data_IF_459229774501
#
_entry.id   IF_459229774501
#
_cell.length_a   1.000
_cell.length_b   1.000
_cell.length_c   1.000
_cell.angle_alpha   90.00
_cell.angle_beta   90.00
_cell.angle_gamma   90.00
#
_symmetry.space_group_name_H-M   'P 1'
#
loop_
_entity.id
_entity.type
_entity.pdbx_description
1 polymer ?
#
# COMPACT_ATOMS: atom_id res chain seq x y z
N UNK A 1 -6.67 -7.90 -43.17
CA UNK A 1 -5.74 -8.07 -42.10
C UNK A 1 -4.64 -7.97 -41.58
N UNK A 2 -4.00 -6.86 -41.19
CA UNK A 2 -2.53 -6.99 -41.85
C UNK A 2 -1.61 -7.63 -40.68
N UNK A 3 -0.43 -8.55 -41.29
CA UNK A 3 -0.05 -9.27 -39.79
C UNK A 3 1.33 -8.34 -39.12
N UNK A 4 1.25 -7.06 -39.48
CA UNK A 4 1.87 -6.22 -38.36
C UNK A 4 1.51 -6.06 -37.04
N UNK A 5 0.17 -6.03 -36.98
CA UNK A 5 -0.41 -5.90 -35.84
C UNK A 5 -0.68 -6.70 -34.76
N UNK A 6 -0.94 -7.80 -35.73
CA UNK A 6 -0.76 -8.72 -34.54
C UNK A 6 0.64 -9.13 -33.97
N UNK A 7 1.82 -8.97 -34.93
CA UNK A 7 3.09 -9.18 -33.80
C UNK A 7 3.62 -7.79 -32.62
N UNK A 8 2.87 -6.65 -32.79
CA UNK A 8 2.74 -5.69 -31.92
C UNK A 8 2.09 -6.01 -30.43
N UNK A 9 1.18 -6.51 -30.89
CA UNK A 9 0.26 -7.60 -29.64
C UNK A 9 0.86 -8.05 -28.99
N UNK A 10 1.76 -9.00 -29.23
CA UNK A 10 2.36 -10.47 -28.77
C UNK A 10 3.81 -9.79 -27.91
N UNK A 11 4.47 -9.00 -29.07
CA UNK A 11 5.59 -8.04 -28.52
C UNK A 11 5.11 -7.45 -27.08
N UNK A 12 4.14 -6.94 -26.96
CA UNK A 12 4.06 -6.14 -25.48
C UNK A 12 3.52 -7.13 -24.41
N UNK A 13 2.55 -8.08 -24.83
CA UNK A 13 2.21 -9.12 -24.07
C UNK A 13 3.14 -9.84 -23.52
N UNK A 14 4.18 -10.43 -24.02
CA UNK A 14 5.80 -10.96 -23.85
C UNK A 14 7.09 -9.73 -23.32
N UNK A 15 6.50 -8.47 -23.08
CA UNK A 15 7.04 -7.67 -22.36
C UNK A 15 6.52 -7.33 -21.03
N UNK A 16 4.96 -7.40 -20.85
CA UNK A 16 4.58 -7.47 -19.76
C UNK A 16 5.01 -8.60 -18.95
N UNK A 17 5.01 -9.57 -19.20
CA UNK A 17 5.20 -11.43 -18.67
C UNK A 17 6.70 -11.18 -18.56
N UNK A 18 7.43 -10.74 -19.23
CA UNK A 18 8.74 -11.00 -18.75
C UNK A 18 9.22 -10.14 -17.72
N UNK A 19 8.51 -8.47 -17.93
CA UNK A 19 8.45 -7.31 -16.33
C UNK A 19 8.28 -8.59 -15.17
N UNK A 20 7.02 -8.97 -15.22
CA UNK A 20 6.12 -9.41 -14.06
C UNK A 20 6.98 -10.77 -13.77
N UNK A 21 7.77 -11.73 -14.55
CA UNK A 21 8.16 -12.68 -13.82
C UNK A 21 9.69 -11.83 -13.06
N UNK A 22 10.32 -10.85 -13.83
CA UNK A 22 11.78 -10.14 -13.65
C UNK A 22 11.56 -9.93 -11.99
N UNK A 23 10.20 -8.94 -11.52
CA UNK A 23 10.23 -8.05 -10.61
C UNK A 23 8.78 -8.36 -9.51
N UNK A 24 8.16 -9.29 -10.06
CA UNK A 24 6.75 -9.68 -9.34
C UNK A 24 6.63 -10.90 -8.48
N UNK A 25 7.98 -11.77 -9.52
CA UNK A 25 8.25 -13.22 -8.42
C UNK A 25 9.31 -12.83 -7.23
N UNK A 26 9.26 -14.02 -6.32
CA UNK A 26 9.92 -14.23 -5.36
C UNK A 26 11.16 -13.20 -4.91
N UNK A 27 11.69 -13.74 -5.75
CA UNK A 27 13.30 -13.09 -6.20
C UNK A 27 13.63 -11.20 -6.47
N UNK A 28 12.47 -11.33 -7.65
CA UNK A 28 12.13 -10.44 -8.13
C UNK A 28 11.34 -8.98 -7.21
N UNK A 29 10.88 -9.48 -6.08
CA UNK A 29 10.29 -8.91 -5.23
C UNK A 29 11.17 -8.43 -3.78
N UNK A 30 11.86 -9.37 -3.50
CA UNK A 30 13.17 -9.38 -2.39
C UNK A 30 14.25 -8.39 -3.33
N UNK A 31 14.51 -8.44 -4.24
CA UNK A 31 15.22 -7.34 -4.44
C UNK A 31 14.65 -6.19 -4.95
N UNK A 32 12.83 -5.61 -5.24
CA UNK A 32 12.95 -4.48 -4.91
C UNK A 32 12.66 -4.21 -3.73
N UNK A 33 12.61 -4.74 -2.78
CA UNK A 33 12.40 -4.39 -1.21
C UNK A 33 13.87 -4.31 -0.34
N UNK A 34 14.67 -4.85 -1.09
CA UNK A 34 16.40 -4.72 -0.93
C UNK A 34 16.50 -3.05 -0.71
N UNK A 35 15.85 -2.16 -1.75
CA UNK A 35 16.33 -0.52 -2.18
C UNK A 35 15.35 -0.09 -0.92
N UNK A 36 14.29 -0.67 0.04
CA UNK A 36 14.39 -0.50 1.45
C UNK A 36 15.28 -0.55 2.74
N UNK A 37 15.86 -1.27 2.34
CA UNK A 37 16.75 -1.52 3.21
C UNK A 37 17.49 -0.46 3.53
N UNK A 38 17.78 0.19 4.73
CA UNK A 38 18.63 1.80 5.15
C UNK A 38 17.99 2.65 5.98
N UNK A 39 18.59 3.60 6.47
CA UNK A 39 17.32 4.71 6.46
C UNK A 39 16.79 5.21 5.91
N UNK A 40 16.21 4.92 4.66
CA UNK A 40 14.65 4.65 4.01
C UNK A 40 14.00 4.19 4.04
N UNK A 41 14.01 3.34 5.31
CA UNK A 41 13.14 2.55 5.52
C UNK A 41 12.12 2.89 6.73
N UNK A 42 12.81 4.11 7.56
CA UNK A 42 11.96 5.62 8.40
C UNK A 42 11.08 5.35 8.09
N UNK A 43 11.51 6.23 6.12
CA UNK A 43 10.26 6.56 5.73
C UNK A 43 8.56 6.46 5.75
N UNK A 44 8.70 5.03 5.65
CA UNK A 44 7.54 4.28 5.80
C UNK A 44 6.53 4.63 7.62
N UNK A 45 7.50 4.50 8.60
CA UNK A 45 7.03 5.13 9.99
C UNK A 45 6.47 6.48 9.89
N UNK A 46 7.63 7.21 9.60
CA UNK A 46 7.44 9.19 9.64
C UNK A 46 6.50 9.66 8.73
N UNK A 47 6.41 8.54 7.48
CA UNK A 47 4.93 8.91 7.04
C UNK A 47 3.68 8.55 7.41
N UNK A 48 3.65 7.43 8.21
CA UNK A 48 2.51 7.22 9.08
C UNK A 48 2.51 8.15 10.42
N UNK A 49 3.35 8.60 10.89
CA UNK A 49 3.02 9.73 12.07
C UNK A 49 3.02 11.64 11.29
N UNK A 50 3.27 11.77 9.78
CA UNK A 50 2.66 12.93 9.03
C UNK A 50 1.19 12.40 8.35
N UNK A 51 0.83 11.27 8.17
CA UNK A 51 -0.43 10.93 7.72
C UNK A 51 -1.47 11.56 8.18
N UNK A 52 -1.84 11.89 9.87
CA UNK A 52 -2.69 12.80 10.24
C UNK A 52 -2.26 14.25 10.20
N UNK A 53 -1.36 14.58 10.17
CA UNK A 53 -0.68 15.85 10.23
C UNK A 53 -1.40 16.18 8.55
N UNK A 54 -0.99 15.65 7.34
CA UNK A 54 -1.53 15.67 6.10
C UNK A 54 -3.13 15.63 6.02
N UNK A 55 -3.82 15.22 6.56
CA UNK A 55 -5.19 14.80 6.41
C UNK A 55 -5.75 16.16 7.00
N UNK A 56 -5.27 16.68 7.98
CA UNK A 56 -5.90 17.75 8.84
C UNK A 56 -5.52 18.93 7.79
N UNK A 57 -4.56 19.01 7.01
CA UNK A 57 -3.93 19.87 5.82
C UNK A 57 -4.63 19.75 5.07
N UNK A 58 -5.29 18.61 4.19
CA UNK A 58 -5.92 18.71 3.19
C UNK A 58 -7.25 19.21 3.78
N UNK A 59 -7.99 18.82 5.03
CA UNK A 59 -9.11 19.33 5.20
C UNK A 59 -9.16 20.82 5.44
N UNK A 60 -8.12 21.39 6.18
CA UNK A 60 -8.45 23.19 5.75
C UNK A 60 -8.04 23.49 4.60
N UNK A 61 -7.76 22.68 3.68
CA UNK A 61 -7.68 23.13 2.23
C UNK A 61 -9.26 23.27 1.83
N UNK A 62 -9.41 21.75 2.04
CA UNK A 62 -11.11 21.85 1.88
C UNK A 62 -12.27 23.03 2.58
N UNK A 63 -12.13 22.82 3.61
CA UNK A 63 -13.10 24.01 4.53
C UNK A 63 -12.58 25.40 3.92
N UNK A 64 -11.31 25.89 3.65
CA UNK A 64 -11.00 26.63 2.73
C UNK A 64 -11.74 27.24 1.16
N UNK A 65 -11.87 25.75 0.47
CA UNK A 65 -12.49 26.05 -0.63
C UNK A 65 -13.76 26.25 -0.39
N UNK A 66 -14.41 25.67 0.39
CA UNK A 66 -15.83 25.85 0.61
C UNK A 66 -16.16 27.40 1.05
N UNK A 67 -15.16 27.90 2.09
CA UNK A 67 -15.69 29.41 2.29
C UNK A 67 -15.16 30.29 1.69
N UNK A 68 -14.86 29.72 -0.02
CA UNK A 68 -14.41 31.24 -0.74
C UNK A 68 -12.74 31.48 -1.21
N UNK A 69 -11.98 30.99 -0.35
CA UNK A 69 -10.38 31.32 -0.60
C UNK A 69 -9.84 30.29 -1.61
N UNK A 70 -10.15 29.93 -2.55
CA UNK A 70 -9.94 29.20 -3.26
C UNK A 70 -8.42 29.23 -3.65
N UNK A 71 -7.79 30.10 -3.44
CA UNK A 71 -6.58 30.51 -3.48
C UNK A 71 -5.38 29.87 -2.57
N UNK A 72 -5.54 29.97 -1.42
CA UNK A 72 -5.28 28.95 -0.11
C UNK A 72 -5.70 27.71 -0.15
N UNK A 73 -6.70 27.09 -0.59
CA UNK A 73 -7.27 25.85 -0.28
C UNK A 73 -6.47 25.09 -1.59
N UNK A 74 -6.31 26.18 -2.63
CA UNK A 74 -5.56 24.92 -3.73
C UNK A 74 -3.95 24.93 -2.86
N UNK A 75 -3.51 25.73 -2.81
CA UNK A 75 -2.03 25.81 -1.79
C UNK A 75 -2.29 24.99 -0.97
N UNK A 76 -2.58 24.72 0.09
CA UNK A 76 -3.26 24.01 0.99
C UNK A 76 -2.91 22.12 0.26
N UNK A 77 -3.94 21.68 -0.50
CA UNK A 77 -4.34 20.88 -1.08
C UNK A 77 -3.55 19.98 -1.87
N UNK A 78 -2.34 20.91 -2.16
CA UNK A 78 -1.12 20.82 -3.43
C UNK A 78 0.38 21.16 -2.39
N UNK A 79 -0.08 20.69 -1.03
CA UNK A 79 0.94 20.16 -0.10
C UNK A 79 1.23 18.38 0.04
N UNK A 80 1.92 18.07 -0.96
CA UNK A 80 2.43 16.81 -0.65
C UNK A 80 3.22 16.38 1.01
N UNK A 81 2.87 16.48 2.05
CA UNK A 81 4.09 16.06 3.26
C UNK A 81 4.66 15.10 3.12
N UNK A 82 3.74 13.60 2.54
CA UNK A 82 4.10 12.69 2.40
C UNK A 82 5.25 11.78 1.43
N UNK A 83 6.20 11.03 1.97
CA UNK A 83 7.84 11.06 1.42
C UNK A 83 6.99 9.46 0.20
N UNK A 84 7.88 10.14 -0.62
CA UNK A 84 7.63 8.52 -1.47
C UNK A 84 8.83 7.58 -0.99
N UNK A 85 7.74 6.54 -0.65
CA UNK A 85 8.87 5.10 -0.21
C UNK A 85 9.86 4.87 -1.33
N UNK A 86 11.27 4.32 -0.75
CA UNK A 86 12.12 3.89 -1.58
C UNK A 86 11.61 2.82 -2.38
N UNK A 87 10.86 1.47 -1.80
CA UNK A 87 10.19 0.74 -3.12
C UNK A 87 9.50 1.11 -3.82
N UNK A 88 8.67 2.24 -3.79
CA UNK A 88 7.64 2.98 -4.89
C UNK A 88 8.77 4.03 -6.07
N UNK A 89 9.62 4.24 -5.33
CA UNK A 89 10.71 4.97 -6.01
C UNK A 89 11.20 3.87 -6.90
N UNK A 90 11.89 2.79 -6.52
CA UNK A 90 12.75 1.91 -7.18
C UNK A 90 11.57 0.95 -8.39
N UNK A 91 10.62 0.58 -8.00
CA UNK A 91 9.30 0.53 -8.92
C UNK A 91 9.04 1.34 -9.82
N UNK A 92 8.86 2.64 -9.56
CA UNK A 92 8.49 3.39 -10.60
C UNK A 92 9.92 3.70 -11.51
N UNK A 93 10.96 3.47 -11.21
CA UNK A 93 12.47 3.25 -11.88
C UNK A 93 12.65 2.20 -12.95
N UNK A 94 11.74 1.36 -12.60
CA UNK A 94 11.73 0.03 -13.54
C UNK A 94 10.99 0.15 -14.22
N UNK A 95 9.99 0.23 -14.15
CA UNK A 95 8.56 0.37 -14.79
C UNK A 95 9.14 1.59 -16.29
N UNK A 96 10.03 2.44 -15.69
CA UNK A 96 10.47 3.99 -16.38
C UNK A 96 11.52 3.39 -17.55
N UNK A 97 12.29 2.53 -16.77
CA UNK A 97 13.51 1.82 -17.77
C UNK A 97 13.47 0.45 -18.36
N UNK A 98 12.35 -0.60 -17.91
CA UNK A 98 12.75 -1.79 -18.27
C UNK A 98 11.14 -1.74 -18.80
N UNK A 99 10.40 -1.52 -18.64
CA UNK A 99 8.91 -1.76 -19.11
C UNK A 99 8.73 -0.81 -19.99
N UNK A 100 8.92 0.48 -19.90
CA UNK A 100 8.57 1.67 -20.39
C UNK A 100 9.74 2.09 -21.92
N UNK A 101 11.17 1.67 -21.36
CA UNK A 101 12.65 1.69 -22.11
C UNK A 101 12.84 3.18 -22.44
N UNK A 102 12.38 3.99 -20.92
CA UNK A 102 13.20 5.59 -21.21
C UNK A 102 11.89 6.34 -22.09
N UNK A 103 11.14 6.21 -22.23
CA UNK A 103 9.80 6.52 -22.99
C UNK A 103 9.53 8.23 -22.36
N UNK A 104 9.76 9.23 -23.41
CA UNK A 104 9.31 10.49 -22.67
C UNK A 104 8.00 10.21 -22.13
N UNK A 105 7.64 10.56 -20.89
CA UNK A 105 6.18 10.82 -20.04
C UNK A 105 5.41 12.34 -20.39
N UNK A 106 4.36 12.62 -20.31
CA UNK A 106 4.26 13.55 -20.10
C UNK A 106 4.29 14.23 -18.63
N UNK A 107 3.39 15.40 -18.27
CA UNK A 107 3.14 15.11 -16.79
C UNK A 107 2.01 14.34 -16.17
N UNK A 108 1.36 14.24 -16.99
CA UNK A 108 -0.04 13.17 -16.91
C UNK A 108 -0.07 11.88 -17.01
N UNK A 109 0.80 11.37 -17.54
CA UNK A 109 1.67 10.39 -17.96
C UNK A 109 2.70 9.63 -16.65
N UNK A 110 3.44 10.54 -15.70
CA UNK A 110 3.92 10.40 -14.92
C UNK A 110 2.68 10.71 -13.52
N UNK A 111 2.08 11.10 -13.64
CA UNK A 111 0.97 11.13 -12.64
C UNK A 111 0.09 10.12 -12.50
N UNK A 112 -0.08 9.58 -13.53
CA UNK A 112 -0.50 8.03 -14.10
C UNK A 112 0.23 6.75 -13.76
N UNK A 113 1.25 6.82 -13.44
CA UNK A 113 2.61 6.38 -13.07
C UNK A 113 2.70 5.99 -11.71
N UNK A 114 2.56 6.96 -11.10
CA UNK A 114 2.68 7.60 -9.16
C UNK A 114 0.93 6.66 -8.43
N UNK A 115 -0.35 6.95 -9.82
CA UNK A 115 -1.31 6.04 -9.39
C UNK A 115 -1.23 4.68 -9.63
N UNK A 116 -0.56 4.33 -10.33
CA UNK A 116 -0.41 2.24 -10.69
C UNK A 116 0.32 2.35 -9.22
N UNK A 117 1.97 3.33 -9.15
CA UNK A 117 2.55 2.65 -7.70
C UNK A 117 1.82 3.13 -6.08
N UNK A 118 0.93 3.90 -6.17
CA UNK A 118 0.15 3.85 -4.91
C UNK A 118 -0.76 3.28 -4.77
N UNK A 119 -1.03 2.69 -5.61
CA UNK A 119 -2.27 1.26 -5.75
C UNK A 119 -1.71 -0.26 -5.19
N UNK A 120 -0.70 -0.20 -5.64
CA UNK A 120 0.21 -1.47 -5.24
C UNK A 120 0.71 -0.74 -3.55
N UNK A 121 0.92 0.08 -2.80
CA UNK A 121 1.16 0.44 -1.86
C UNK A 121 -0.23 0.05 -0.40
N UNK A 122 -1.09 0.23 -1.26
CA UNK A 122 -2.31 0.09 -0.65
C UNK A 122 -2.56 -0.84 -0.67
N UNK A 123 -2.73 -2.27 -1.49
CA UNK A 123 -2.39 -3.25 -1.42
C UNK A 123 -1.65 -4.31 -0.19
N UNK A 124 -0.59 -3.27 0.20
CA UNK A 124 0.46 -3.92 0.75
C UNK A 124 -0.14 -3.31 2.07
N UNK A 125 -0.54 -2.24 2.36
CA UNK A 125 -1.33 -1.86 3.40
C UNK A 125 -2.88 -2.78 3.97
N UNK A 126 -3.40 -3.07 3.02
CA UNK A 126 -4.35 -4.29 3.19
C UNK A 126 -4.15 -5.38 3.44
N UNK A 127 -2.56 -6.23 2.99
CA UNK A 127 -2.05 -7.13 3.46
C UNK A 127 -1.53 -6.95 5.34
N UNK A 128 -1.18 -6.11 4.96
CA UNK A 128 -0.93 -5.41 6.84
C UNK A 128 -1.91 -5.83 7.35
N UNK A 129 -2.87 -5.04 7.42
CA UNK A 129 -4.32 -4.98 7.98
C UNK A 129 -4.50 -6.24 8.31
N UNK A 130 -4.70 -7.42 7.35
CA UNK A 130 -4.79 -8.82 7.07
C UNK A 130 -3.81 -9.76 8.12
N UNK A 131 -2.61 -9.16 8.25
CA UNK A 131 -1.59 -9.67 9.50
C UNK A 131 -1.83 -9.07 10.83
N UNK A 132 -2.28 -7.70 10.75
CA UNK A 132 -2.73 -7.49 11.93
C UNK A 132 -4.11 -7.78 12.54
N UNK A 133 -5.01 -8.04 11.93
CA UNK A 133 -6.48 -8.76 12.13
C UNK A 133 -6.36 -10.49 12.47
N UNK A 134 -5.17 -11.22 12.03
CA UNK A 134 -4.82 -12.23 12.41
C UNK A 134 -4.12 -12.53 14.00
N UNK A 135 -3.39 -12.13 13.56
CA UNK A 135 -2.57 -11.60 14.98
C UNK A 135 -3.44 -11.37 16.27
N UNK A 136 -4.44 -9.90 15.88
CA UNK A 136 -5.47 -9.45 16.96
C UNK A 136 -6.29 -11.06 17.41
N UNK A 137 -6.80 -11.72 16.50
CA UNK A 137 -7.57 -13.00 16.59
C UNK A 137 -7.16 -13.92 17.45
N UNK A 138 -5.54 -14.25 17.10
CA UNK A 138 -4.58 -15.10 17.82
C UNK A 138 -4.41 -14.82 19.58
N UNK A 139 -4.15 -13.82 19.58
CA UNK A 139 -3.70 -13.18 20.85
C UNK A 139 -4.85 -12.88 21.66
N UNK A 140 -5.65 -12.23 21.07
CA UNK A 140 -6.87 -11.80 22.01
C UNK A 140 -8.30 -12.65 21.69
N UNK A 141 -8.28 -13.35 20.84
CA UNK A 141 -9.54 -14.41 20.71
C UNK A 141 -10.70 -13.28 20.09
N UNK A 142 -10.69 -12.55 19.86
CA UNK A 142 -11.59 -11.46 18.80
C UNK A 142 -10.67 -11.07 17.20
N UNK A 143 -11.57 -11.01 16.59
CA UNK A 143 -11.12 -9.84 15.38
C UNK A 143 -11.03 -8.22 16.07
N UNK A 144 -9.89 -7.94 16.21
CA UNK A 144 -9.43 -6.28 16.32
C UNK A 144 -9.15 -5.07 15.09
N UNK A 145 -9.88 -5.24 14.13
CA UNK A 145 -10.17 -4.06 12.85
C UNK A 145 -8.84 -3.00 13.60
N UNK A 146 -8.05 -2.98 12.73
CA UNK A 146 -6.91 -1.74 13.17
C UNK A 146 -6.11 -1.34 14.44
N UNK A 147 -5.17 -0.81 14.32
CA UNK A 147 -4.38 -0.16 15.57
C UNK A 147 -5.28 0.64 16.89
N UNK A 148 -6.45 1.30 16.62
CA UNK A 148 -6.85 1.78 17.37
C UNK A 148 -7.83 0.95 18.69
N UNK A 149 -8.18 0.02 17.60
CA UNK A 149 -9.06 -1.13 18.86
C UNK A 149 -7.94 -1.91 19.37
N UNK A 150 -6.56 -1.70 18.66
CA UNK A 150 -5.63 -2.84 19.52
C UNK A 150 -4.57 -2.41 20.62
N UNK A 151 -4.57 -1.07 20.42
CA UNK A 151 -3.96 0.05 21.30
C UNK A 151 -3.91 -0.28 22.95
N UNK A 152 -5.77 0.06 23.38
CA UNK A 152 -5.98 -0.33 24.51
C UNK A 152 -5.88 -1.62 24.79
N UNK A 153 -5.72 -2.97 24.22
CA UNK A 153 -6.05 -4.13 24.53
C UNK A 153 -4.29 -4.61 25.56
N UNK A 154 -3.50 -3.97 23.86
CA UNK A 154 -1.54 -4.48 24.11
C UNK A 154 -1.29 -3.00 25.71
N UNK A 155 -2.61 -2.22 25.61
CA UNK A 155 -1.38 -1.68 26.53
C UNK A 155 -2.70 -1.89 27.97
N UNK A 156 -3.28 -2.43 28.08
CA UNK A 156 -3.65 -3.38 28.93
C UNK A 156 -3.18 -4.24 29.75
N UNK A 157 -2.55 -5.50 28.59
CA UNK A 157 -1.98 -6.19 29.12
C UNK A 157 -0.65 -6.22 29.34
N UNK A 158 0.13 -4.75 28.69
CA UNK A 158 1.73 -4.81 29.24
C UNK A 158 1.37 -4.12 30.58
N UNK A 159 0.58 -3.07 30.76
CA UNK A 159 0.66 -2.42 31.61
C UNK A 159 0.51 -3.29 33.31
N UNK A 160 -1.00 -4.61 32.95
CA UNK A 160 -1.05 -5.07 34.04
C UNK A 160 0.26 -6.18 33.99
N UNK A 161 1.04 -6.76 33.08
CA UNK A 161 2.18 -7.64 33.27
C UNK A 161 3.23 -6.91 34.17
N UNK A 162 3.48 -5.70 33.72
CA UNK A 162 4.30 -4.59 34.57
C UNK A 162 4.34 -4.04 35.56
N UNK A 163 3.03 -4.10 36.14
CA UNK A 163 2.95 -3.93 37.48
C UNK A 163 2.95 -4.98 38.40
N UNK A 164 2.40 -6.20 38.28
CA UNK A 164 2.17 -7.29 38.68
C UNK A 164 3.88 -8.02 38.93
N UNK A 165 5.05 -7.84 37.61
CA UNK A 165 5.96 -7.85 37.51
C UNK A 165 6.83 -7.05 38.90
N UNK A 166 6.71 -5.33 39.13
CA UNK A 166 7.03 -4.10 40.21
C UNK A 166 6.35 -4.83 40.90
N UNK A 167 5.47 -5.52 41.27
CA UNK A 167 4.43 -5.19 42.77
C UNK A 167 5.55 -5.72 43.89
N UNK A 168 5.78 -4.90 45.51
CA UNK A 168 6.73 -5.01 46.11
C UNK A 168 6.79 -6.62 46.36
N UNK A 169 5.74 -7.21 46.80
CA UNK A 169 5.68 -8.21 47.56
C UNK A 169 5.65 -9.43 46.79
N UNK A 170 6.19 -9.42 45.50
CA UNK A 170 6.19 -10.52 44.45
C UNK A 170 5.12 -10.71 43.50
N UNK A 171 5.75 -10.96 42.31
CA UNK A 171 4.54 -11.28 41.32
C UNK A 171 3.24 -11.90 41.74
N UNK A 172 3.43 -12.93 42.71
CA UNK A 172 2.24 -13.82 42.88
C UNK A 172 0.86 -13.28 43.69
N UNK A 173 1.62 -12.66 44.84
CA UNK A 173 0.84 -11.30 45.32
C UNK A 173 0.29 -10.61 44.58
N UNK A 174 1.05 -9.82 43.21
CA UNK A 174 0.65 -8.39 42.26
C UNK A 174 -0.31 -9.37 41.50
N UNK A 175 -0.10 -10.30 41.27
CA UNK A 175 -1.24 -11.13 40.17
C UNK A 175 -2.73 -11.38 40.91
N UNK A 176 -3.00 -11.33 42.01
CA UNK A 176 -3.58 -11.60 43.22
C UNK A 176 -4.50 -9.84 43.53
N UNK A 177 -3.53 -9.21 43.46
CA UNK A 177 -3.50 -7.97 43.90
C UNK A 177 -4.67 -7.32 42.31
N UNK A 178 -4.06 -7.27 41.71
CA UNK A 178 -4.55 -6.67 40.05
C UNK A 178 -5.27 -7.00 39.54
N UNK A 179 -5.71 -8.85 40.18
CA UNK A 179 -6.68 -9.18 39.61
C UNK A 179 -8.17 -8.69 40.29
N UNK A 180 -8.14 -8.18 41.14
CA UNK A 180 -9.26 -7.42 42.12
C UNK A 180 -9.07 -5.93 41.94
N UNK A 181 -8.03 -5.33 41.80
CA UNK A 181 -8.10 -3.41 41.68
C UNK A 181 -7.40 -3.82 40.46
N UNK A 182 -7.90 -3.17 39.11
CA UNK A 182 -7.63 -3.11 37.68
C UNK A 182 -6.35 -1.40 37.71
N UNK A 183 -5.15 -1.96 37.45
CA UNK A 183 -4.29 -0.64 37.19
C UNK A 183 -4.91 0.24 35.67
N UNK A 184 -5.03 1.22 36.52
CA UNK A 184 -4.92 2.77 36.12
C UNK A 184 -3.94 3.12 35.14
N UNK A 185 -4.31 2.79 33.97
CA UNK A 185 -3.67 3.63 32.71
C UNK A 185 -3.53 4.88 32.55
N UNK A 186 -2.61 6.10 32.81
CA UNK A 186 -2.55 7.15 32.20
C UNK A 186 -2.96 7.04 30.39
N UNK A 187 -3.83 8.23 30.38
CA UNK A 187 -3.76 7.99 28.54
C UNK A 187 -3.00 8.34 27.41
N UNK A 188 -1.84 8.57 28.20
CA UNK A 188 -0.23 8.55 27.31
C UNK A 188 -0.04 7.54 27.02
N UNK A 189 0.07 6.61 27.64
CA UNK A 189 0.73 5.06 27.38
C UNK A 189 -0.18 4.52 26.94
N UNK A 190 -1.56 4.56 26.59
CA UNK A 190 -3.15 4.07 25.42
C UNK A 190 -2.10 4.50 23.94
N UNK A 191 -2.05 5.89 24.19
CA UNK A 191 -1.15 6.77 22.67
C UNK A 191 -0.05 6.14 22.49
N UNK A 192 0.91 6.17 23.55
CA UNK A 192 2.36 5.52 23.10
C UNK A 192 2.60 4.43 22.78
N UNK A 193 1.14 3.37 23.12
CA UNK A 193 1.38 1.80 22.59
C UNK A 193 0.74 1.99 21.62
N UNK A 194 -0.45 2.75 20.80
CA UNK A 194 -1.15 2.82 19.49
C UNK A 194 0.18 3.69 18.19
N UNK A 195 0.86 4.69 18.65
CA UNK A 195 1.86 5.09 18.24
C UNK A 195 3.40 3.72 17.75
N UNK A 196 3.46 2.94 18.94
CA UNK A 196 4.69 2.05 18.61
C UNK A 196 4.05 0.82 17.88
N UNK A 197 2.90 0.18 17.74
CA UNK A 197 1.55 -0.24 16.86
C UNK A 197 2.06 -0.24 15.68
N UNK A 198 1.33 1.71 15.67
CA UNK A 198 1.60 2.32 14.26
C UNK A 198 2.69 2.09 13.26
N UNK A 199 3.83 2.14 14.23
CA UNK A 199 5.10 2.45 13.22
C UNK A 199 5.41 0.65 13.41
N UNK A 200 5.44 -0.17 13.93
CA UNK A 200 5.82 -1.68 13.65
C UNK A 200 4.92 -2.04 12.20
N UNK A 201 4.15 -1.61 12.59
CA UNK A 201 2.78 -1.83 11.43
C UNK A 201 3.33 -1.31 9.86
N UNK A 202 3.94 -0.18 9.37
CA UNK A 202 4.22 0.40 8.44
C UNK A 202 5.52 -0.05 8.51
N UNK A 203 6.11 -0.87 9.28
CA UNK A 203 7.82 -1.42 8.96
C UNK A 203 6.79 -2.85 8.20
N UNK A 204 5.81 -3.88 8.80
CA UNK A 204 5.48 -4.66 8.44
C UNK A 204 4.87 -4.35 7.23
N UNK A 205 4.40 -3.01 6.99
CA UNK A 205 3.37 -2.61 5.35
C UNK A 205 4.89 -2.59 4.21
N UNK A 206 5.65 -1.96 4.34
CA UNK A 206 6.93 -2.06 3.76
C UNK A 206 7.46 -3.57 3.44
N UNK A 207 7.33 -4.04 3.94
CA UNK A 207 8.04 -6.18 3.62
C UNK A 207 6.75 -6.42 3.18
N UNK A 208 5.20 -6.47 3.59
CA UNK A 208 4.20 -7.04 2.63
C UNK A 208 3.98 -7.24 1.48
N UNK A 209 4.67 -6.09 0.73
CA UNK A 209 4.88 -6.86 -0.36
C UNK A 209 5.76 -7.67 -1.75
N UNK A 210 6.52 -8.05 -0.45
CA UNK A 210 7.15 -9.57 -0.59
C UNK A 210 5.78 -10.64 -1.09
N UNK A 211 5.14 -10.85 0.06
CA UNK A 211 4.27 -11.85 0.28
C UNK A 211 2.88 -11.28 -0.88
N UNK A 212 2.72 -9.87 -0.48
CA UNK A 212 1.55 -9.88 -1.96
C UNK A 212 1.96 -10.18 -3.18
N UNK A 213 2.87 -9.38 -3.72
CA UNK A 213 3.10 -9.15 -4.96
C UNK A 213 3.39 -10.66 -5.73
N UNK A 214 3.97 -11.16 -5.28
CA UNK A 214 4.08 -13.05 -5.73
C UNK A 214 2.89 -13.86 -5.99
N UNK A 215 2.28 -13.32 -4.54
CA UNK A 215 0.54 -14.01 -4.44
C UNK A 215 -0.43 -13.32 -6.21
N UNK A 216 0.03 -12.08 -6.35
CA UNK A 216 -0.35 -11.20 -7.59
C UNK A 216 -0.35 -11.37 -8.45
N UNK A 217 0.96 -11.83 -8.95
CA UNK A 217 1.72 -12.46 -10.06
C UNK A 217 0.66 -14.09 -10.53
N UNK A 218 1.17 -14.51 -9.59
CA UNK A 218 0.55 -16.20 -9.79
C UNK A 218 -1.34 -15.98 -10.01
N UNK A 219 -1.95 -14.81 -9.50
CA UNK A 219 -3.07 -14.60 -9.94
C UNK A 219 -3.39 -13.92 -11.26
N UNK A 220 -2.30 -13.39 -11.53
CA UNK A 220 -2.30 -12.38 -12.81
C UNK A 220 -3.05 -10.85 -12.84
N UNK A 221 -2.93 -10.43 -11.60
CA UNK A 221 -3.75 -8.94 -11.38
C UNK A 221 -2.23 -8.36 -11.71
N UNK A 222 -0.93 -8.46 -10.88
CA UNK A 222 -0.17 -7.78 -11.92
C UNK A 222 -0.10 -7.36 -13.56
N UNK A 223 -0.28 -8.33 -14.00
CA UNK A 223 -0.47 -8.71 -15.94
C UNK A 223 -1.32 -7.10 -16.03
N UNK A 224 -2.71 -7.92 -15.42
CA UNK A 224 -3.55 -6.73 -15.62
C UNK A 224 -3.51 -5.35 -15.81
N UNK A 225 -3.35 -5.49 -14.11
CA UNK A 225 -2.97 -3.75 -14.22
C UNK A 225 -2.04 -3.44 -14.71
N UNK A 226 -0.62 -3.42 -15.27
CA UNK A 226 0.31 -3.26 -16.18
C UNK A 226 -0.05 -3.07 -17.69
N UNK A 227 -0.92 -3.73 -18.19
CA UNK A 227 -1.63 -3.86 -19.24
C UNK A 227 -2.78 -2.21 -19.54
N UNK A 228 -3.20 -2.48 -18.41
CA UNK A 228 -4.07 -1.06 -18.03
C UNK A 228 -3.44 -0.07 -17.95
N UNK A 229 -2.32 -0.04 -17.30
CA UNK A 229 -1.45 1.38 -17.28
C UNK A 229 -0.94 1.71 -18.60
N UNK A 230 -0.30 0.70 -19.68
CA UNK A 230 0.13 1.04 -20.89
C UNK A 230 -0.67 1.69 -21.70
N UNK A 231 -2.00 0.66 -21.36
CA UNK A 231 -3.38 1.42 -22.34
C UNK A 231 -3.22 2.86 -22.23
N UNK A 232 -3.65 2.82 -20.53
CA UNK A 232 -3.53 4.39 -19.92
C UNK A 232 -2.65 5.46 -20.80
N UNK A 233 -1.29 5.07 -20.73
CA UNK A 233 -0.88 5.91 -21.08
C UNK A 233 -0.43 5.87 -22.60
N UNK A 234 -0.55 5.27 -23.14
CA UNK A 234 -0.96 4.93 -25.29
C UNK A 234 -1.90 5.83 -25.29
N UNK A 235 -3.32 6.40 -24.34
CA UNK A 235 -3.92 7.45 -24.79
C UNK A 235 -3.70 8.87 -24.18
N UNK A 236 -2.92 8.80 -23.41
CA UNK A 236 -2.24 9.98 -22.54
C UNK A 236 -1.14 10.84 -23.67
N UNK A 237 -0.49 10.03 -24.13
CA UNK A 237 1.02 10.68 -24.09
C UNK A 237 1.32 9.55 -25.59
N UNK A 238 0.24 9.40 -26.27
CA UNK A 238 0.07 8.59 -27.58
C UNK A 238 0.93 7.21 -27.83
N UNK A 239 2.11 7.03 -28.95
CA UNK A 239 2.79 6.32 -28.92
C UNK A 239 4.19 6.30 -28.36
N UNK A 240 4.09 7.10 -27.03
CA UNK A 240 5.03 7.68 -26.32
C UNK A 240 6.27 6.05 -26.13
N UNK A 241 5.87 5.30 -25.71
CA UNK A 241 6.63 3.80 -25.58
C UNK A 241 6.74 2.92 -26.86
N UNK A 242 6.41 3.22 -28.03
CA UNK A 242 6.67 2.38 -28.96
C UNK A 242 5.75 1.16 -29.11
N UNK A 243 4.66 1.51 -28.71
CA UNK A 243 3.24 0.42 -28.84
C UNK A 243 2.37 0.62 -29.50
N UNK A 244 2.28 0.21 -30.72
CA UNK A 244 1.27 0.54 -31.63
C UNK A 244 -0.33 0.78 -30.95
N UNK A 245 -0.82 2.08 -30.74
CA UNK A 245 -2.14 1.47 -30.19
C UNK A 245 -3.56 1.47 -30.57
N UNK A 246 -3.84 0.07 -31.37
CA UNK A 246 -4.80 0.26 -32.32
C UNK A 246 -5.36 -1.05 -31.48
N UNK A 247 -5.49 -2.10 -31.48
CA UNK A 247 -6.38 -3.45 -31.21
C UNK A 247 -6.44 -4.55 -30.05
N UNK A 248 -4.76 -4.16 -29.26
CA UNK A 248 -4.50 -5.13 -28.15
C UNK A 248 -5.88 -4.36 -26.68
N UNK A 249 -6.31 -3.55 -27.12
CA UNK A 249 -7.42 -2.70 -26.33
C UNK A 249 -8.63 -3.98 -25.84
N UNK A 250 -9.01 -3.93 -27.04
CA UNK A 250 -10.20 -4.16 -27.32
C UNK A 250 -10.67 -5.76 -26.76
N UNK A 251 -9.63 -6.62 -27.29
CA UNK A 251 -9.81 -8.21 -26.76
C UNK A 251 -9.23 -8.18 -25.35
N UNK A 252 -8.49 -7.22 -24.68
CA UNK A 252 -8.00 -7.43 -23.11
C UNK A 252 -9.42 -6.75 -22.23
N UNK A 253 -10.50 -5.78 -22.97
CA UNK A 253 -11.48 -5.24 -22.35
C UNK A 253 -12.15 -6.42 -22.10
N UNK A 254 -12.52 -7.39 -23.59
CA UNK A 254 -13.55 -8.28 -23.76
C UNK A 254 -13.22 -9.35 -22.85
N UNK A 255 -11.94 -9.99 -22.83
CA UNK A 255 -11.75 -10.88 -21.27
C UNK A 255 -12.18 -10.35 -20.19
N UNK A 256 -12.04 -8.94 -19.31
CA UNK A 256 -12.36 -8.56 -18.16
C UNK A 256 -14.05 -8.47 -18.00
N UNK A 257 -14.79 -8.12 -19.28
CA UNK A 257 -16.00 -8.26 -19.32
C UNK A 257 -16.57 -9.38 -19.20
N UNK A 258 -16.47 -10.11 -19.92
CA UNK A 258 -16.62 -11.93 -20.09
C UNK A 258 -16.15 -12.10 -18.17
N UNK A 259 -14.78 -12.24 -17.55
CA UNK A 259 -14.57 -12.42 -16.33
C UNK A 259 -15.87 -11.67 -15.18
N UNK A 260 -16.04 -10.22 -15.34
CA UNK A 260 -17.49 -9.44 -14.38
C UNK A 260 -18.56 -9.98 -14.55
N UNK A 261 -18.78 -10.18 -15.88
CA UNK A 261 -20.51 -11.18 -16.29
C UNK A 261 -20.73 -12.60 -15.57
N UNK A 262 -19.70 -13.31 -15.50
CA UNK A 262 -19.29 -14.70 -14.67
C UNK A 262 -19.26 -14.41 -12.98
N UNK A 263 -18.68 -13.08 -12.66
CA UNK A 263 -18.64 -12.85 -11.30
C UNK A 263 -20.24 -12.60 -10.77
N UNK A 264 -20.98 -11.99 -12.28
CA UNK A 264 -22.82 -11.69 -11.65
C UNK A 264 -23.04 -12.63 -11.77
N UNK A 265 -23.20 -13.44 -12.86
CA UNK A 265 -23.80 -14.91 -12.84
C UNK A 265 -23.63 -15.68 -11.87
N UNK A 266 -22.88 -15.70 -10.99
CA UNK A 266 -22.72 -16.41 -9.65
C UNK A 266 -23.25 -15.57 -8.15
N UNK A 267 -23.65 -14.47 -8.54
CA UNK A 267 -24.02 -13.77 -7.43
C UNK A 267 -25.72 -14.06 -7.86
N UNK A 268 -26.26 -14.37 -8.53
CA UNK A 268 -27.57 -14.58 -8.98
C UNK A 268 -27.72 -15.87 -8.95
#
# INVERSE_FOLDING_TARGET
MQPSQEHDAQTVSARIDAFVRANFRLAGTLRLHRAALGWDLLRAPLNVMLAPIHLLVMLMGLCARMVGLHRLGRWLTSRQLLMKTAVARELELRLLGDLLQGAPLSPQGLARLDAYCAVRSAIAEITTSLFVLCAGLALFGSATPGIMSLAPRVSDYFGHASAVAAFPLGAGLGGLWYGVFPVALPVWFVIATGVALAMTGALVTTFAGIIADPVQALVGIHRRRLARLLEALARIDGNAAGIAPEHILARLADLTDAGISLVRLLRS
#
